data_IF_957657162277
#
_entry.id   IF_957657162277
#
_cell.length_a   1.000
_cell.length_b   1.000
_cell.length_c   1.000
_cell.angle_alpha   90.00
_cell.angle_beta   90.00
_cell.angle_gamma   90.00
#
_symmetry.space_group_name_H-M   'P 1'
#
loop_
_entity.id
_entity.type
_entity.pdbx_description
1 polymer ?
#
# COMPACT_ATOMS: atom_id res chain seq x y z
N UNK A 1 -9.68 -5.09 11.06
CA UNK A 1 -10.98 -5.12 9.93
C UNK A 1 -11.11 -3.98 9.91
N UNK A 2 -10.78 -3.40 8.29
CA UNK A 2 -11.73 -2.03 7.92
C UNK A 2 -11.99 -1.88 6.79
N UNK A 3 -13.12 -2.75 6.69
CA UNK A 3 -13.97 -2.63 5.04
C UNK A 3 -14.42 -1.06 4.86
N UNK A 4 -14.38 -0.97 3.72
CA UNK A 4 -14.94 0.43 3.05
C UNK A 4 -16.21 0.16 1.87
N UNK A 5 -17.41 0.11 2.53
CA UNK A 5 -18.27 0.00 1.28
C UNK A 5 -17.94 0.27 -0.43
N UNK A 6 -18.89 -0.63 -1.15
CA UNK A 6 -18.44 -0.23 -2.37
C UNK A 6 -18.03 -1.75 -2.89
N UNK A 7 -17.07 -1.80 -3.87
CA UNK A 7 -16.72 -3.32 -4.26
C UNK A 7 -15.33 -3.52 -4.17
N UNK A 8 -14.76 -3.39 -3.68
CA UNK A 8 -13.49 -2.92 -2.85
C UNK A 8 -13.35 -2.70 -1.50
N UNK A 9 -12.97 -3.38 -0.60
CA UNK A 9 -12.31 -3.69 0.84
C UNK A 9 -11.00 -4.25 1.14
N UNK A 10 -10.30 -3.51 2.34
CA UNK A 10 -9.12 -3.52 2.79
C UNK A 10 -9.22 -4.71 4.18
N UNK A 11 -8.58 -5.61 4.18
CA UNK A 11 -8.07 -5.87 5.51
C UNK A 11 -7.12 -5.95 6.18
N UNK A 12 -6.92 -5.56 7.33
CA UNK A 12 -5.77 -5.70 7.98
C UNK A 12 -5.40 -6.66 9.09
N UNK A 13 -4.40 -7.25 8.96
CA UNK A 13 -3.90 -8.72 9.70
C UNK A 13 -2.68 -7.69 10.75
N UNK A 14 -2.62 -7.91 12.03
CA UNK A 14 -1.72 -7.76 12.75
C UNK A 14 -1.21 -9.20 12.81
N UNK A 15 -0.70 -9.62 12.70
CA UNK A 15 0.44 -10.80 13.71
C UNK A 15 1.41 -10.99 14.35
N UNK A 16 1.32 -11.58 15.90
CA UNK A 16 2.07 -11.66 16.47
C UNK A 16 2.95 -12.61 16.65
N UNK A 17 4.28 -12.66 16.36
CA UNK A 17 4.88 -13.77 16.84
C UNK A 17 5.82 -13.74 18.02
N UNK A 18 5.87 -14.49 18.76
CA UNK A 18 6.63 -14.97 19.69
C UNK A 18 8.16 -15.90 19.35
N UNK A 19 9.43 -15.28 19.52
CA UNK A 19 10.42 -15.86 19.62
C UNK A 19 11.08 -16.37 20.79
N UNK A 20 11.41 -17.80 20.80
CA UNK A 20 11.53 -18.61 21.86
C UNK A 20 12.85 -18.12 22.42
N UNK A 21 14.14 -17.11 21.96
CA UNK A 21 14.72 -16.90 22.16
C UNK A 21 14.82 -15.87 22.78
N UNK A 22 14.87 -15.29 24.13
CA UNK A 22 14.58 -14.48 25.59
C UNK A 22 13.59 -13.63 25.52
N UNK A 23 12.48 -14.26 24.89
CA UNK A 23 11.12 -13.57 25.67
C UNK A 23 10.86 -12.08 24.37
N UNK A 24 11.23 -12.29 23.47
CA UNK A 24 11.37 -10.84 22.03
C UNK A 24 10.21 -11.08 21.59
N UNK A 25 9.08 -10.41 21.23
CA UNK A 25 7.69 -10.77 20.77
C UNK A 25 8.12 -9.58 19.32
N UNK A 26 7.59 -9.95 18.35
CA UNK A 26 7.66 -9.49 16.90
C UNK A 26 6.47 -9.23 16.41
N UNK A 27 5.75 -7.70 16.47
CA UNK A 27 4.81 -7.90 15.10
C UNK A 27 4.91 -7.47 13.67
N UNK A 28 3.62 -8.06 12.92
CA UNK A 28 3.42 -7.59 11.71
C UNK A 28 2.73 -7.24 10.95
N UNK A 29 2.09 -6.39 10.36
CA UNK A 29 1.34 -6.28 9.94
C UNK A 29 1.17 -6.48 8.36
N UNK A 30 0.18 -7.04 7.93
CA UNK A 30 -0.28 -7.68 6.46
C UNK A 30 -1.53 -6.83 6.00
N UNK A 31 -1.48 -6.49 5.03
CA UNK A 31 -3.08 -5.84 4.29
C UNK A 31 -3.39 -6.37 2.99
N UNK A 32 -5.06 -7.08 2.84
CA UNK A 32 -4.90 -7.31 2.19
C UNK A 32 -6.65 -7.11 1.19
N UNK A 33 -6.43 -7.28 0.11
CA UNK A 33 -7.13 -6.18 -0.79
C UNK A 33 -7.90 -7.43 -1.16
N UNK A 34 -9.92 -6.84 -1.27
CA UNK A 34 -10.79 -8.08 -2.02
C UNK A 34 -11.30 -6.80 -2.56
N UNK A 35 -11.68 -7.88 -3.61
CA UNK A 35 -12.85 -7.53 -5.14
C UNK A 35 -13.87 -8.67 -4.76
N UNK A 36 -15.09 -7.61 -3.93
CA UNK A 36 -16.64 -8.24 -3.48
C UNK A 36 -17.00 -8.44 -4.87
N UNK A 37 -16.93 -8.04 -5.84
CA UNK A 37 -17.63 -8.19 -7.25
C UNK A 37 -17.31 -9.63 -7.93
N UNK A 38 -16.16 -9.65 -7.34
CA UNK A 38 -15.81 -11.29 -8.24
C UNK A 38 -15.17 -12.24 -7.12
N UNK A 39 -15.41 -11.96 -5.67
CA UNK A 39 -15.17 -12.23 -4.59
C UNK A 39 -13.56 -13.39 -4.65
N UNK A 40 -12.81 -12.36 -4.84
CA UNK A 40 -11.40 -12.64 -4.58
C UNK A 40 -10.49 -11.76 -4.02
N UNK A 41 -9.24 -12.46 -3.68
CA UNK A 41 -8.45 -11.64 -3.19
C UNK A 41 -7.66 -10.89 -4.46
N UNK A 42 -6.64 -9.59 -4.54
CA UNK A 42 -6.65 -9.09 -5.34
C UNK A 42 -5.44 -8.58 -5.11
N UNK A 43 -4.17 -9.14 -5.50
CA UNK A 43 -2.70 -9.43 -6.20
C UNK A 43 -2.10 -7.46 -6.09
N UNK A 44 -1.12 -7.63 -6.31
CA UNK A 44 -0.82 -6.47 -6.59
C UNK A 44 -0.80 -6.39 -7.84
N UNK A 45 -0.25 -7.56 -8.71
CA UNK A 45 -0.14 -7.50 -10.07
C UNK A 45 -1.68 -7.29 -10.62
N UNK A 46 -2.62 -7.41 -10.03
CA UNK A 46 -4.25 -6.97 -10.65
C UNK A 46 -4.04 -5.42 -9.90
N UNK A 47 -3.42 -4.77 -9.42
CA UNK A 47 -3.50 -3.61 -9.14
C UNK A 47 -2.59 -2.18 -9.80
N UNK A 48 -1.37 -3.12 -10.10
CA UNK A 48 -0.47 -2.07 -10.88
C UNK A 48 0.49 -3.06 -11.77
N UNK A 49 0.50 -2.56 -12.88
CA UNK A 49 1.16 -2.72 -13.76
C UNK A 49 2.67 -3.08 -13.80
N UNK A 50 3.01 -4.48 -13.63
CA UNK A 50 4.13 -5.29 -13.61
C UNK A 50 5.43 -4.61 -14.53
N UNK A 51 4.69 -4.30 -15.80
CA UNK A 51 5.87 -3.42 -17.07
C UNK A 51 6.16 -2.49 -16.18
N UNK A 52 5.27 -1.50 -15.28
CA UNK A 52 5.83 -0.03 -14.66
C UNK A 52 6.08 -0.10 -13.31
N UNK A 53 6.36 -1.28 -12.91
CA UNK A 53 7.66 -1.02 -11.47
C UNK A 53 8.17 -0.02 -11.19
N UNK A 54 9.13 -0.29 -12.34
CA UNK A 54 10.26 1.08 -12.12
C UNK A 54 10.07 2.29 -11.72
N UNK A 55 8.73 2.63 -12.80
CA UNK A 55 8.35 4.03 -12.47
C UNK A 55 6.83 4.14 -11.14
N UNK A 56 6.68 3.14 -10.51
CA UNK A 56 6.10 2.86 -9.77
C UNK A 56 7.21 3.28 -8.43
N UNK A 57 8.26 2.49 -8.39
CA UNK A 57 9.10 2.93 -7.36
C UNK A 57 9.94 4.05 -7.64
N UNK A 58 10.39 4.68 -8.14
CA UNK A 58 10.40 6.17 -8.65
C UNK A 58 9.71 7.07 -7.82
N UNK A 59 8.02 7.21 -8.08
CA UNK A 59 7.06 7.75 -7.64
C UNK A 59 7.24 7.61 -5.89
N UNK A 60 7.37 6.42 -5.50
CA UNK A 60 7.43 6.24 -4.42
C UNK A 60 9.12 6.43 -3.90
N UNK A 61 10.10 6.85 -4.12
CA UNK A 61 10.94 6.95 -3.77
C UNK A 61 11.42 8.63 -3.75
N UNK A 62 10.55 9.40 -4.30
CA UNK A 62 10.24 10.72 -4.74
C UNK A 62 9.51 11.09 -3.19
N UNK A 63 8.21 10.26 -3.07
CA UNK A 63 7.82 11.02 -2.12
C UNK A 63 8.41 10.66 -0.89
N UNK A 64 9.65 9.42 -0.48
CA UNK A 64 9.98 9.31 0.57
C UNK A 64 11.20 10.51 0.93
N UNK A 65 11.86 11.08 -0.08
CA UNK A 65 12.52 12.32 -0.16
C UNK A 65 12.11 13.45 0.20
N UNK A 66 10.73 13.51 -0.19
CA UNK A 66 10.61 14.89 0.19
C UNK A 66 9.71 14.69 1.82
N UNK A 67 9.39 13.36 2.25
CA UNK A 67 9.02 13.30 3.65
C UNK A 67 10.42 13.33 4.46
N UNK A 68 11.26 12.80 4.15
CA UNK A 68 12.93 13.62 4.68
C UNK A 68 12.88 14.57 5.07
N UNK A 69 12.44 15.53 3.73
CA UNK A 69 13.15 16.51 4.01
C UNK A 69 12.15 17.88 5.00
N UNK A 70 10.86 17.09 4.83
CA UNK A 70 9.83 18.03 5.29
C UNK A 70 9.71 17.69 7.18
N UNK A 71 10.41 16.26 7.13
CA UNK A 71 9.73 15.98 8.60
C UNK A 71 11.00 16.18 9.40
N UNK A 72 12.18 16.20 8.70
CA UNK A 72 13.71 15.97 8.92
C UNK A 72 13.90 14.26 9.25
N UNK A 73 13.72 13.45 8.75
CA UNK A 73 14.05 11.80 9.07
C UNK A 73 14.60 11.32 8.46
N UNK A 74 15.74 10.57 8.96
CA UNK A 74 16.14 9.93 8.24
C UNK A 74 15.62 8.22 7.57
N UNK A 75 15.33 7.96 6.33
CA UNK A 75 15.19 7.22 5.29
C UNK A 75 15.74 6.96 4.33
N UNK A 76 15.72 4.98 3.95
CA UNK A 76 16.04 5.17 2.55
C UNK A 76 15.06 4.62 1.34
N UNK A 77 15.89 4.90 0.53
CA UNK A 77 14.90 4.52 -1.23
C UNK A 77 14.72 3.10 -0.72
N UNK A 78 13.63 2.74 -1.57
CA UNK A 78 12.87 1.27 -1.95
C UNK A 78 13.28 0.68 -2.85
N UNK A 79 14.50 -0.52 -2.60
CA UNK A 79 14.48 -1.06 -4.22
C UNK A 79 13.23 -1.84 -5.22
N UNK A 80 12.09 -2.06 -4.12
CA UNK A 80 10.51 -2.62 -4.37
C UNK A 80 9.22 -1.97 -4.04
N UNK A 81 8.39 -2.20 -4.63
CA UNK A 81 7.37 -1.72 -4.33
C UNK A 81 6.93 -2.37 -2.93
N UNK A 82 6.84 -1.70 -1.50
CA UNK A 82 6.23 -2.63 -0.48
C UNK A 82 4.91 -3.18 -1.00
N UNK A 83 4.93 -4.53 -0.11
CA UNK A 83 4.31 -5.36 -0.04
C UNK A 83 2.57 -4.90 0.42
N UNK A 84 2.64 -3.61 1.79
CA UNK A 84 1.37 -3.57 2.62
C UNK A 84 1.18 -1.95 2.13
N UNK A 85 0.16 -1.46 1.16
CA UNK A 85 -0.22 -0.47 1.14
C UNK A 85 -1.78 -0.29 1.63
N UNK A 86 -1.96 0.82 1.25
CA UNK A 86 -4.14 1.35 1.24
C UNK A 86 -4.22 1.68 -0.06
N UNK A 87 -4.89 1.46 -0.51
CA UNK A 87 -5.61 2.03 -1.47
C UNK A 87 -7.10 3.07 -1.33
N UNK A 88 -7.07 4.48 -1.82
CA UNK A 88 -7.64 5.58 -1.20
C UNK A 88 -8.04 5.97 -2.31
N UNK A 89 -9.07 7.05 -2.23
CA UNK A 89 -9.60 7.71 -3.30
C UNK A 89 -8.79 8.63 -4.13
N UNK A 90 -7.73 9.39 -3.13
CA UNK A 90 -6.89 10.25 -3.59
C UNK A 90 -5.52 9.74 -3.52
N UNK A 91 -4.88 9.02 -2.98
CA UNK A 91 -3.83 8.50 -2.56
C UNK A 91 -4.01 7.19 -2.50
N UNK A 92 -2.57 6.66 -2.65
CA UNK A 92 -1.82 5.13 -2.17
C UNK A 92 -1.22 5.70 -1.16
N UNK A 93 -1.32 4.80 -0.31
CA UNK A 93 -0.22 4.89 1.12
C UNK A 93 0.52 3.44 1.19
N UNK A 94 1.67 3.80 0.77
CA UNK A 94 2.66 3.00 0.97
C UNK A 94 3.05 2.92 2.55
N UNK A 95 3.41 1.64 3.30
CA UNK A 95 3.65 1.18 4.26
C UNK A 95 5.55 0.35 4.51
N UNK A 96 6.34 1.53 4.53
CA UNK A 96 7.67 1.43 4.46
C UNK A 96 8.34 0.89 5.84
N UNK A 97 8.57 -0.13 6.25
CA UNK A 97 9.66 -0.52 7.24
C UNK A 97 10.78 -0.32 7.47
N UNK A 98 11.53 0.66 7.99
CA UNK A 98 13.12 0.53 8.20
C UNK A 98 13.10 0.50 9.87
N UNK A 99 14.68 -0.07 9.93
CA UNK A 99 14.48 -1.18 11.16
C UNK A 99 13.54 -1.23 12.00
N UNK A 100 13.31 -0.24 12.87
CA UNK A 100 12.43 0.08 14.19
C UNK A 100 11.01 0.45 13.24
N UNK A 101 10.73 1.02 12.45
CA UNK A 101 9.92 2.50 12.29
C UNK A 101 9.14 1.74 11.04
N UNK A 102 7.89 1.87 11.07
CA UNK A 102 7.42 2.15 9.65
C UNK A 102 6.74 3.37 9.47
N UNK A 103 6.75 3.59 8.34
CA UNK A 103 6.38 4.87 7.72
C UNK A 103 6.07 4.67 6.46
N UNK A 104 4.72 5.60 6.65
CA UNK A 104 3.61 5.99 5.79
C UNK A 104 3.90 7.20 4.61
N UNK A 105 4.00 6.30 3.29
CA UNK A 105 4.32 7.45 2.40
C UNK A 105 3.27 7.38 0.97
N UNK A 106 2.64 8.55 0.85
CA UNK A 106 1.58 8.54 0.15
C UNK A 106 2.16 8.84 -1.01
N UNK A 107 1.81 8.24 -2.10
CA UNK A 107 1.96 8.41 -3.72
C UNK A 107 0.01 9.40 -4.38
N UNK A 108 -0.04 9.94 -5.24
CA UNK A 108 -1.01 10.09 -5.05
C UNK A 108 -1.65 9.71 -6.51
N UNK A 109 -2.81 9.29 -6.20
CA UNK A 109 -3.64 8.56 -7.82
C UNK A 109 -3.27 8.65 -8.89
N UNK A 110 -3.39 10.75 -8.79
CA UNK A 110 -3.38 11.24 -10.06
C UNK A 110 -1.95 10.93 -10.79
N UNK A 111 -0.68 10.54 -10.08
CA UNK A 111 0.41 10.60 -10.35
C UNK A 111 0.78 8.51 -10.43
N UNK A 112 -0.54 7.62 -10.15
CA UNK A 112 -0.27 6.60 -10.02
C UNK A 112 -0.82 6.13 -11.49
N UNK A 113 -2.07 6.93 -11.81
CA UNK A 113 -3.06 6.47 -12.86
C UNK A 113 -2.41 5.27 -13.97
N UNK A 114 -1.09 6.51 -14.58
CA UNK A 114 -0.74 5.50 -15.69
C UNK A 114 -0.36 4.28 -15.44
N UNK A 115 -0.10 3.72 -14.53
CA UNK A 115 0.78 2.51 -13.61
C UNK A 115 -0.78 1.57 -13.15
N UNK A 116 -2.23 1.85 -13.23
CA UNK A 116 -2.96 0.97 -12.78
C UNK A 116 -3.16 0.28 -13.78
N UNK A 117 -3.58 -1.16 -13.52
CA UNK A 117 -4.36 -2.39 -14.72
C UNK A 117 -5.96 -1.60 -15.00
N UNK A 118 -6.04 -2.05 -16.18
CA UNK A 118 -7.58 -1.98 -16.47
C UNK A 118 -8.40 -2.15 -15.65
N UNK A 119 -7.89 -3.90 -15.06
CA UNK A 119 -8.90 -4.61 -13.74
C UNK A 119 -8.96 -3.28 -12.58
N UNK A 120 -8.00 -2.74 -11.81
CA UNK A 120 -7.89 -2.04 -11.18
C UNK A 120 -8.80 -1.03 -11.20
N UNK A 121 -8.40 -0.03 -12.52
CA UNK A 121 -9.52 1.16 -13.55
C UNK A 121 -10.81 0.87 -13.16
N UNK A 122 -11.05 -0.26 -13.88
CA UNK A 122 -12.82 -0.60 -13.74
C UNK A 122 -13.31 -1.05 -12.83
N UNK A 123 -12.78 -1.87 -11.32
CA UNK A 123 -13.19 -1.83 -9.81
C UNK A 123 -13.54 -0.48 -9.05
N UNK A 124 -12.51 0.42 -9.49
CA UNK A 124 -12.63 2.04 -8.65
C UNK A 124 -14.05 2.66 -9.92
N UNK A 125 -13.84 2.61 -10.83
CA UNK A 125 -15.20 3.60 -11.42
C UNK A 125 -16.20 2.71 -11.00
N UNK A 126 -16.77 1.36 -10.48
CA UNK A 126 -17.54 0.88 -9.80
C UNK A 126 -17.63 1.12 -8.39
N UNK A 127 -16.55 1.63 -8.13
CA UNK A 127 -16.58 1.90 -6.19
C UNK A 127 -16.59 3.18 -6.13
N UNK A 128 -17.91 3.27 -5.51
CA UNK A 128 -18.14 4.93 -5.36
C UNK A 128 -18.13 5.23 -3.82
N UNK A 129 -17.49 4.47 -3.13
CA UNK A 129 -17.33 4.51 -1.51
C UNK A 129 -15.94 4.19 -0.82
N UNK A 130 -14.62 4.51 -1.66
CA UNK A 130 -13.64 4.56 -1.35
C UNK A 130 -13.11 5.19 0.44
N UNK A 131 -12.57 4.97 0.84
CA UNK A 131 -12.00 5.44 1.86
C UNK A 131 -10.95 6.91 1.70
N UNK A 132 -11.57 8.34 1.83
CA UNK A 132 -11.20 8.67 1.86
C UNK A 132 -9.62 9.29 2.83
N UNK A 133 -8.14 9.19 1.60
CA UNK A 133 -6.93 9.35 2.39
C UNK A 133 -6.06 10.54 2.23
#
# INVERSE_FOLDING_TARGET
VQPHFGTHYRLEIMVVTETLDGGKESRSFSIVHYDRTHSKIITIDQIFDSASTSDIIALINQSIESKMIKQNIDMHEVENIPKDFVLGEKNVIFYVEQGSNRYEIKVSNEDLNPFFTNYYNDLIINDTKLVSY
#
